data_IF_111394697550
#
_entry.id   IF_111394697550
#
_cell.length_a   1.000
_cell.length_b   1.000
_cell.length_c   1.000
_cell.angle_alpha   90.00
_cell.angle_beta   90.00
_cell.angle_gamma   90.00
#
_symmetry.space_group_name_H-M   'P 1'
#
loop_
_entity.id
_entity.type
_entity.pdbx_description
1 polymer ?
#
# COMPACT_ATOMS: atom_id res chain seq x y z
N UNK A 1 6.70 -11.41 -0.46
CA UNK A 1 7.08 -11.26 -1.98
C UNK A 1 7.88 -12.25 -2.53
N UNK A 2 8.98 -12.84 -2.05
CA UNK A 2 9.56 -14.49 -2.35
C UNK A 2 8.21 -15.06 -2.52
N UNK A 3 7.43 -15.94 -1.14
CA UNK A 3 6.46 -16.59 -1.59
C UNK A 3 5.59 -16.20 -2.81
N UNK A 4 5.51 -15.34 -2.91
CA UNK A 4 4.51 -15.00 -4.29
C UNK A 4 5.29 -15.42 -5.37
N UNK A 5 6.32 -14.95 -5.69
CA UNK A 5 7.09 -15.15 -6.79
C UNK A 5 6.79 -17.32 -6.50
N UNK A 6 7.26 -18.06 -5.63
CA UNK A 6 7.53 -19.46 -5.17
C UNK A 6 6.04 -19.85 -5.65
N UNK A 7 5.04 -19.48 -5.41
CA UNK A 7 3.76 -19.88 -5.48
C UNK A 7 3.27 -19.76 -6.75
N UNK A 8 3.70 -18.66 -7.90
CA UNK A 8 2.46 -18.08 -8.74
C UNK A 8 3.85 -18.62 -10.01
N UNK A 9 4.83 -18.70 -10.25
CA UNK A 9 5.75 -18.52 -11.52
C UNK A 9 5.95 -17.14 -12.04
N UNK A 10 5.12 -16.45 -11.49
CA UNK A 10 4.52 -14.80 -12.22
C UNK A 10 5.73 -14.18 -11.63
N UNK A 11 6.36 -12.88 -12.17
CA UNK A 11 7.24 -11.63 -11.91
C UNK A 11 6.52 -10.72 -10.95
N UNK A 12 6.88 -10.51 -9.60
CA UNK A 12 6.27 -9.98 -9.06
C UNK A 12 7.50 -8.50 -9.09
N UNK A 13 6.93 -7.09 -8.84
CA UNK A 13 7.00 -5.83 -8.34
C UNK A 13 7.06 -5.34 -6.94
N UNK A 14 7.76 -4.93 -6.47
CA UNK A 14 7.42 -4.15 -4.96
C UNK A 14 7.58 -2.66 -6.02
N UNK A 15 6.63 -1.94 -5.76
CA UNK A 15 6.78 -0.40 -5.57
C UNK A 15 6.08 0.43 -4.12
N UNK A 16 7.47 0.08 -3.60
CA UNK A 16 7.69 0.76 -1.95
C UNK A 16 7.45 2.28 -2.28
N UNK A 17 6.68 2.88 -1.60
CA UNK A 17 6.71 3.90 -1.66
C UNK A 17 7.94 5.64 -1.40
N UNK A 18 8.98 4.90 -0.74
CA UNK A 18 10.19 5.78 -0.12
C UNK A 18 11.02 5.42 -1.74
N UNK A 19 11.14 4.09 -2.47
CA UNK A 19 11.97 3.85 -3.83
C UNK A 19 11.19 4.55 -4.92
N UNK A 20 9.62 4.70 -5.34
CA UNK A 20 8.78 4.85 -5.48
C UNK A 20 9.12 7.11 -5.87
N UNK A 21 9.08 7.19 -4.58
CA UNK A 21 9.49 8.68 -4.23
C UNK A 21 10.83 9.63 -4.85
N UNK A 22 11.90 8.46 -4.54
CA UNK A 22 13.23 8.25 -5.37
C UNK A 22 13.10 8.43 -6.97
N UNK A 23 12.31 7.44 -7.38
CA UNK A 23 12.80 7.11 -8.70
C UNK A 23 11.97 7.74 -9.80
N UNK A 24 10.18 7.73 -9.32
CA UNK A 24 9.37 8.21 -10.05
C UNK A 24 8.86 9.34 -9.60
N UNK A 25 8.90 9.90 -9.10
CA UNK A 25 8.02 11.08 -8.17
C UNK A 25 8.99 11.78 -7.40
N UNK A 26 10.28 12.07 -7.30
CA UNK A 26 11.70 12.77 -6.37
C UNK A 26 11.17 14.34 -6.67
N UNK A 27 10.30 15.00 -7.34
CA UNK A 27 10.23 16.16 -7.78
C UNK A 27 8.42 16.81 -6.49
N UNK A 28 7.72 15.90 -5.77
CA UNK A 28 6.87 16.14 -5.50
C UNK A 28 7.11 15.76 -3.79
N UNK A 29 6.39 17.05 -3.53
CA UNK A 29 6.13 17.21 -1.60
C UNK A 29 5.14 16.24 -1.25
N UNK A 30 4.43 16.97 -0.18
CA UNK A 30 3.34 16.25 0.64
C UNK A 30 1.97 16.27 0.48
N UNK A 31 1.95 18.06 -0.45
CA UNK A 31 -0.09 18.50 -0.63
C UNK A 31 -0.47 17.08 -1.18
N UNK A 32 -1.89 17.50 -0.69
CA UNK A 32 -2.98 16.48 -1.46
C UNK A 32 -2.69 16.46 -2.65
N UNK A 33 -2.93 17.64 -3.21
CA UNK A 33 -2.31 16.85 -4.85
C UNK A 33 -1.37 16.42 -5.10
N UNK A 34 -0.54 16.39 -4.57
CA UNK A 34 1.57 15.72 -4.79
C UNK A 34 1.32 13.90 -4.71
N UNK A 35 0.49 14.25 -3.16
CA UNK A 35 0.19 12.48 -2.75
C UNK A 35 -0.17 11.91 -3.46
N UNK A 36 -1.64 12.62 -4.13
CA UNK A 36 -3.05 12.08 -4.73
C UNK A 36 -2.28 11.45 -6.26
N UNK A 37 -1.05 12.70 -7.02
CA UNK A 37 -0.50 12.33 -8.31
C UNK A 37 0.64 11.35 -8.22
N UNK A 38 0.95 11.04 -6.94
CA UNK A 38 2.45 9.90 -6.61
C UNK A 38 1.29 8.83 -6.37
N UNK A 39 0.14 8.77 -5.90
CA UNK A 39 -0.63 7.49 -5.55
C UNK A 39 -1.09 6.54 -7.23
N UNK A 40 -1.35 8.10 -8.26
CA UNK A 40 -1.63 8.07 -9.47
C UNK A 40 -0.81 7.50 -10.63
N UNK A 41 0.42 8.19 -10.28
CA UNK A 41 1.96 7.49 -11.06
C UNK A 41 2.02 5.54 -10.73
N UNK A 42 2.07 5.67 -9.27
CA UNK A 42 1.89 3.94 -8.88
C UNK A 42 1.24 3.20 -9.21
N UNK A 43 -0.11 3.56 -9.56
CA UNK A 43 -1.09 2.67 -9.97
C UNK A 43 -1.44 2.81 -11.43
N UNK A 44 -0.69 3.67 -12.31
CA UNK A 44 -0.24 3.52 -13.67
C UNK A 44 0.85 2.44 -14.38
N UNK A 45 1.58 2.59 -12.67
CA UNK A 45 2.78 1.21 -13.52
C UNK A 45 2.36 0.30 -13.04
N UNK A 46 1.44 -0.06 -11.98
CA UNK A 46 1.10 -1.33 -11.17
C UNK A 46 0.09 -1.51 -12.54
N UNK A 47 -0.70 -0.93 -13.30
CA UNK A 47 -1.69 -1.47 -14.14
C UNK A 47 -0.89 -2.29 -15.34
N UNK A 48 0.26 -1.57 -16.06
CA UNK A 48 1.48 -2.09 -16.85
C UNK A 48 1.60 -3.64 -16.48
N UNK A 49 2.23 -3.65 -15.03
CA UNK A 49 2.64 -4.73 -14.02
C UNK A 49 1.82 -5.92 -14.73
N UNK A 50 0.46 -5.61 -14.45
CA UNK A 50 -0.89 -6.48 -14.37
C UNK A 50 -1.33 -6.63 -15.90
N UNK A 51 -1.36 -5.96 -16.93
CA UNK A 51 -1.41 -6.23 -18.50
C UNK A 51 -0.18 -6.82 -18.73
N UNK A 52 0.65 -6.99 -18.52
CA UNK A 52 1.56 -8.23 -18.68
C UNK A 52 1.91 -9.44 -18.06
N UNK A 53 0.51 -9.39 -17.01
CA UNK A 53 0.95 -10.92 -16.21
C UNK A 53 1.22 -10.72 -14.78
N UNK A 54 2.23 -9.67 -14.93
CA UNK A 54 2.89 -9.58 -13.42
C UNK A 54 2.27 -9.41 -12.16
N UNK A 55 2.51 -9.33 -10.72
CA UNK A 55 1.92 -8.95 -9.38
C UNK A 55 2.59 -7.74 -9.13
N UNK A 56 1.92 -6.85 -8.94
CA UNK A 56 2.53 -5.72 -7.79
C UNK A 56 1.90 -5.38 -6.65
N UNK A 57 3.22 -5.27 -6.29
CA UNK A 57 2.67 -4.53 -4.66
C UNK A 57 2.99 -3.47 -4.04
N UNK A 58 1.76 -3.04 -3.71
CA UNK A 58 2.54 -1.50 -3.71
C UNK A 58 1.93 -0.71 -2.65
N UNK A 59 2.69 -0.58 -1.59
CA UNK A 59 3.38 -0.12 -0.10
C UNK A 59 3.11 1.81 0.11
N UNK A 60 2.76 2.15 -0.94
CA UNK A 60 2.40 3.86 0.05
C UNK A 60 1.19 3.62 1.04
N UNK A 61 1.17 4.74 1.43
CA UNK A 61 -0.27 5.01 2.62
C UNK A 61 -1.15 5.37 1.79
N UNK A 62 -1.54 5.45 0.77
CA UNK A 62 -2.73 6.22 -0.16
C UNK A 62 -3.91 6.69 0.60
N UNK A 63 -3.80 8.01 1.46
CA UNK A 63 -4.56 8.18 2.18
C UNK A 63 -6.11 8.49 1.82
N UNK A 64 -6.31 9.17 0.59
CA UNK A 64 -7.33 9.23 -0.01
C UNK A 64 -8.48 7.81 -0.72
N UNK A 65 -9.67 7.84 -0.15
CA UNK A 65 -10.11 7.04 -0.78
C UNK A 65 -10.71 6.78 -2.11
N UNK A 66 -10.92 8.11 -2.59
CA UNK A 66 -10.55 8.68 -3.98
C UNK A 66 -10.18 8.57 -5.42
N UNK A 67 -8.78 8.50 -4.35
CA UNK A 67 -7.91 7.94 -5.37
C UNK A 67 -7.08 6.85 -5.36
N UNK A 68 -7.71 6.33 -4.17
CA UNK A 68 -7.57 4.25 -4.34
C UNK A 68 -8.53 3.83 -5.25
N UNK A 69 -9.48 4.52 -5.34
CA UNK A 69 -10.38 4.29 -5.98
C UNK A 69 -10.72 4.61 -7.17
N UNK A 70 -9.99 4.90 -7.71
CA UNK A 70 -9.61 5.76 -9.51
C UNK A 70 -8.25 4.57 -9.51
N UNK A 71 -7.28 4.32 -9.05
CA UNK A 71 -6.71 3.08 -9.12
C UNK A 71 -7.17 1.96 -9.41
N UNK A 72 -7.82 1.60 -8.85
CA UNK A 72 -8.64 0.31 -8.74
C UNK A 72 -9.12 -0.04 -9.83
N UNK A 73 -10.18 1.27 -10.31
CA UNK A 73 -10.91 0.95 -11.43
C UNK A 73 -9.93 0.89 -12.94
N UNK A 74 -8.44 1.62 -12.64
CA UNK A 74 -7.66 1.67 -13.46
C UNK A 74 -7.44 0.13 -13.99
N UNK A 75 -6.78 -0.38 -13.17
CA UNK A 75 -6.15 -2.04 -12.75
C UNK A 75 -7.14 -3.00 -13.18
N UNK A 76 -8.57 -2.53 -12.83
CA UNK A 76 -9.34 -3.93 -12.74
C UNK A 76 -10.03 -4.27 -14.04
N UNK A 77 -9.68 -3.45 -14.97
CA UNK A 77 -9.90 -2.96 -16.55
C UNK A 77 -8.43 -4.27 -17.10
N UNK A 78 -7.58 -4.67 -16.45
CA UNK A 78 -6.53 -5.87 -16.97
C UNK A 78 -6.46 -6.41 -16.12
N UNK A 79 -6.83 -7.08 -14.36
CA UNK A 79 -6.71 -7.92 -14.00
C UNK A 79 -7.32 -7.77 -12.29
N UNK A 80 -6.68 -8.12 -11.45
CA UNK A 80 -7.85 -8.45 -10.27
C UNK A 80 -6.60 -7.10 -9.12
N UNK A 81 -7.71 -6.51 -8.65
CA UNK A 81 -7.23 -5.08 -7.82
C UNK A 81 -7.43 -5.67 -5.98
N UNK A 82 -6.34 -5.71 -5.55
CA UNK A 82 -6.83 -6.64 -3.98
C UNK A 82 -6.19 -5.52 -2.94
N UNK A 83 -7.41 -4.79 -2.22
CA UNK A 83 -7.29 -3.55 -1.17
C UNK A 83 -6.76 -4.01 -0.04
N UNK A 84 -5.29 -3.97 0.56
CA UNK A 84 -4.90 -4.88 1.78
C UNK A 84 -5.27 -3.21 2.92
N UNK A 85 -5.74 -2.80 4.10
CA UNK A 85 -6.23 -2.32 4.63
C UNK A 85 -4.90 -2.52 6.58
N UNK A 86 -3.90 -1.80 6.47
CA UNK A 86 -3.40 -2.35 7.56
C UNK A 86 -3.46 -1.92 8.74
N UNK A 87 -4.38 -2.32 9.71
CA UNK A 87 -5.81 -1.68 10.69
C UNK A 87 -4.42 -1.05 12.00
N UNK A 88 -3.44 -0.77 11.44
CA UNK A 88 -2.53 -0.44 13.11
C UNK A 88 -2.78 0.76 13.60
N UNK A 89 -3.00 0.68 14.48
CA UNK A 89 -3.58 1.69 15.45
C UNK A 89 -2.28 3.10 15.07
N UNK A 90 -3.16 4.71 15.37
CA UNK A 90 -1.91 5.76 15.40
C UNK A 90 -1.02 5.69 16.46
N UNK A 91 -1.49 4.81 17.20
CA UNK A 91 -1.26 5.20 19.25
C UNK A 91 0.22 3.89 18.81
N UNK A 92 -0.39 3.06 18.14
CA UNK A 92 1.12 2.15 18.22
C UNK A 92 1.83 2.45 16.68
N UNK A 93 1.12 2.88 15.86
CA UNK A 93 2.41 3.66 14.60
C UNK A 93 3.13 4.55 15.48
N UNK A 94 2.73 5.68 16.23
CA UNK A 94 3.40 6.51 17.01
C UNK A 94 4.30 5.67 18.14
N UNK A 95 3.76 4.83 18.81
CA UNK A 95 5.00 4.00 19.86
C UNK A 95 6.16 3.13 19.13
N UNK A 96 5.83 2.85 17.89
CA UNK A 96 6.57 2.35 17.38
C UNK A 96 8.24 3.00 16.22
N UNK A 97 7.66 4.50 15.79
CA UNK A 97 7.99 5.60 15.25
C UNK A 97 9.47 5.15 14.81
N UNK A 98 9.77 4.14 13.68
CA UNK A 98 10.99 3.44 13.22
C UNK A 98 11.40 4.78 12.80
N UNK A 99 11.51 5.67 12.05
CA UNK A 99 12.02 6.44 11.62
C UNK A 99 12.07 8.15 12.17
N UNK A 100 11.23 7.62 13.45
CA UNK A 100 11.45 8.89 14.48
C UNK A 100 10.65 10.17 13.80
N UNK A 101 9.43 9.67 12.52
CA UNK A 101 8.51 10.90 12.20
C UNK A 101 7.56 11.34 12.85
N UNK A 102 6.69 10.31 13.54
CA UNK A 102 6.04 11.31 14.32
C UNK A 102 6.05 11.36 15.44
N UNK A 103 7.10 11.24 15.98
CA UNK A 103 7.77 12.52 17.62
C UNK A 103 8.51 14.03 16.44
N UNK A 104 8.89 13.69 15.40
CA UNK A 104 8.79 15.08 14.43
C UNK A 104 7.27 15.54 14.14
N UNK A 105 6.15 14.98 13.73
CA UNK A 105 5.24 15.53 13.27
C UNK A 105 4.30 16.01 14.52
N UNK A 106 4.28 15.39 16.02
CA UNK A 106 3.62 15.98 16.69
C UNK A 106 4.64 17.09 17.46
N UNK A 107 5.60 17.21 17.75
CA UNK A 107 6.85 18.55 17.66
C UNK A 107 6.51 19.58 16.78
N UNK A 108 5.81 19.65 16.03
CA UNK A 108 5.54 20.22 14.91
C UNK A 108 6.34 20.90 13.41
N UNK A 109 7.34 19.81 13.65
CA UNK A 109 8.47 20.32 12.55
C UNK A 109 8.35 19.50 11.15
N UNK A 110 7.50 18.96 11.41
CA UNK A 110 6.98 17.81 9.63
C UNK A 110 5.06 18.37 9.86
N UNK A 111 4.94 19.04 8.85
CA UNK A 111 3.62 19.80 8.32
C UNK A 111 2.86 18.46 7.53
N UNK A 112 1.64 18.37 7.36
CA UNK A 112 0.79 17.79 6.34
C UNK A 112 1.53 16.11 6.36
N UNK A 113 1.35 15.76 8.13
CA UNK A 113 1.74 14.15 8.31
C UNK A 113 0.21 13.44 8.50
N UNK A 114 0.27 12.32 7.78
CA UNK A 114 -0.87 11.52 7.27
C UNK A 114 -1.40 10.93 9.04
N UNK A 115 -2.38 11.10 9.30
CA UNK A 115 -3.02 10.62 10.75
C UNK A 115 -2.41 11.60 11.89
N UNK A 116 -1.81 12.39 11.86
CA UNK A 116 -1.63 13.66 13.09
C UNK A 116 -2.26 15.05 11.91
N UNK A 117 -1.70 15.83 11.42
CA UNK A 117 -2.32 16.96 10.97
C UNK A 117 -3.24 16.63 9.60
N UNK A 118 -2.86 15.70 8.92
CA UNK A 118 -3.72 15.66 7.41
C UNK A 118 -4.63 14.07 8.10
N UNK A 119 -5.73 13.76 7.10
CA UNK A 119 -6.78 12.49 7.50
C UNK A 119 -6.06 11.50 6.88
N UNK A 120 -6.63 10.71 7.47
CA UNK A 120 -6.64 9.50 6.58
C UNK A 120 -8.30 8.48 6.22
N UNK A 121 -8.43 8.33 5.40
CA UNK A 121 -10.00 7.83 4.70
C UNK A 121 -9.79 6.49 5.27
N UNK A 122 -10.34 5.46 6.17
CA UNK A 122 -10.44 4.68 6.36
C UNK A 122 -10.73 3.54 4.95
N UNK A 123 -10.42 3.20 4.59
CA UNK A 123 -11.17 1.92 3.72
C UNK A 123 -12.31 1.39 3.92
N UNK A 124 -13.41 1.35 3.42
CA UNK A 124 -15.04 0.79 3.81
C UNK A 124 -15.01 -0.79 3.36
N UNK A 125 -14.32 -1.31 2.80
CA UNK A 125 -14.78 -2.64 2.12
C UNK A 125 -13.71 -3.14 1.46
N UNK A 126 -12.07 -3.32 2.28
CA UNK A 126 -10.98 -3.48 1.63
C UNK A 126 -11.43 -5.53 1.79
N UNK A 127 -10.37 -5.67 0.50
CA UNK A 127 -10.26 -6.98 0.42
C UNK A 127 -10.13 -7.50 1.89
N UNK A 128 -9.40 -7.50 2.47
CA UNK A 128 -8.95 -7.94 3.54
C UNK A 128 -8.20 -6.46 4.69
N UNK A 129 -8.56 -6.75 5.92
CA UNK A 129 -7.90 -6.12 6.91
C UNK A 129 -7.02 -6.72 7.77
N UNK A 130 -5.86 -6.37 8.20
CA UNK A 130 -4.76 -7.06 8.77
C UNK A 130 -4.58 -6.40 9.84
N UNK A 131 -4.68 -6.43 10.91
CA UNK A 131 -4.38 -5.92 12.75
C UNK A 131 -2.72 -6.40 13.07
N UNK A 132 -1.64 -5.29 12.98
CA UNK A 132 -0.43 -5.62 13.22
C UNK A 132 0.17 -5.51 14.59
N UNK A 133 -0.98 -5.18 15.44
CA UNK A 133 -1.01 -5.43 16.73
C UNK A 133 -0.63 -6.43 17.55
N UNK A 134 0.06 -6.86 18.04
CA UNK A 134 0.65 -8.53 18.88
C UNK A 134 0.87 -9.49 17.85
N UNK A 135 0.80 -9.34 16.63
CA UNK A 135 1.03 -10.44 15.26
C UNK A 135 2.10 -9.75 14.73
N UNK A 136 3.16 -10.87 14.43
CA UNK A 136 4.08 -11.18 14.17
C UNK A 136 4.08 -10.47 12.40
N UNK A 137 5.16 -10.16 11.37
CA UNK A 137 5.12 -10.25 10.19
C UNK A 137 4.76 -11.23 9.58
N UNK A 138 5.14 -12.41 9.69
CA UNK A 138 5.12 -13.73 8.62
C UNK A 138 3.25 -13.79 8.68
N UNK A 139 2.76 -13.71 10.10
CA UNK A 139 1.67 -13.69 10.61
C UNK A 139 0.47 -13.08 9.24
N UNK A 140 1.17 -11.69 9.52
CA UNK A 140 0.60 -10.27 8.72
C UNK A 140 0.67 -11.01 7.27
N UNK A 141 1.58 -11.46 6.75
CA UNK A 141 2.20 -11.46 5.10
C UNK A 141 1.12 -12.83 4.79
N UNK A 142 1.29 -13.67 5.62
CA UNK A 142 0.30 -15.07 5.52
C UNK A 142 -0.69 -14.80 5.19
N UNK A 143 -1.69 -14.26 6.39
CA UNK A 143 -3.19 -13.32 5.72
C UNK A 143 -3.14 -12.92 4.84
N UNK A 144 -2.03 -12.68 3.94
CA UNK A 144 -2.79 -12.14 2.54
C UNK A 144 -2.42 -12.95 1.42
N UNK A 145 -1.48 -13.80 1.89
CA UNK A 145 -1.86 -14.89 0.82
C UNK A 145 -2.70 -15.94 0.74
N UNK A 146 -3.20 -16.04 2.28
CA UNK A 146 -4.60 -17.21 1.93
C UNK A 146 -5.31 -16.32 1.34
N UNK A 147 -5.49 -14.86 1.55
CA UNK A 147 -6.53 -14.29 1.01
C UNK A 147 -6.64 -14.31 -0.56
N UNK A 148 -5.07 -14.00 -1.26
CA UNK A 148 -4.80 -13.86 -2.84
C UNK A 148 -5.32 -15.82 -3.31
N UNK A 149 -5.32 -16.78 -2.47
CA UNK A 149 -5.11 -18.18 -2.54
C UNK A 149 -6.66 -18.07 -2.90
N UNK A 150 -7.52 -17.53 -1.61
CA UNK A 150 -9.32 -18.05 -1.63
C UNK A 150 -10.12 -17.38 -2.57
N UNK A 151 -9.36 -16.37 -3.09
CA UNK A 151 -9.39 -15.39 -4.25
C UNK A 151 -9.29 -16.17 -6.07
N UNK A 152 -8.13 -17.29 -5.66
CA UNK A 152 -7.94 -17.90 -6.97
C UNK A 152 -6.74 -17.08 -7.79
N UNK A 153 -6.65 -16.02 -6.88
CA UNK A 153 -5.47 -15.47 -7.54
C UNK A 153 -3.95 -15.89 -7.98
N UNK A 154 -3.40 -16.69 -6.72
CA UNK A 154 -2.43 -17.56 -6.67
C UNK A 154 -2.68 -19.15 -6.09
N UNK A 155 -1.72 -19.75 -6.98
CA UNK A 155 -1.87 -21.05 -6.56
C UNK A 155 -1.76 -21.69 -4.88
N UNK A 156 -2.61 -22.55 -4.20
CA UNK A 156 -1.79 -22.74 -3.25
C UNK A 156 -0.71 -23.81 -3.20
N UNK A 157 -0.02 -24.05 -2.21
CA UNK A 157 0.87 -24.97 -2.08
C UNK A 157 0.88 -26.13 -1.32
#
# INVERSE_FOLDING_TARGET
MVKLMEMGGRPVTLLDGDIVRKNLSSELGFSKEHRDLNIRRIGYVASEITKNGGIAICAPIAPYATTRRAVREDIEAFGAFVEVHVATTIEECERRDRKGLYKLAREGKIKEFTGISDPYDVPENPELSVETENVDVDNCAHQVLLKLESMGLISGT
#
